data_IF_898400029628
#
_entry.id   IF_898400029628
#
_cell.length_a   1.000
_cell.length_b   1.000
_cell.length_c   1.000
_cell.angle_alpha   90.00
_cell.angle_beta   90.00
_cell.angle_gamma   90.00
#
_symmetry.space_group_name_H-M   'P 1'
#
loop_
_entity.id
_entity.type
_entity.pdbx_description
1 polymer ?
#
# COMPACT_ATOMS: atom_id res chain seq x y z
N UNK A 1 -17.85 11.10 13.20
CA UNK A 1 -17.41 10.04 13.66
C UNK A 1 -17.89 9.96 15.13
N UNK A 2 -19.11 9.14 15.51
CA UNK A 2 -20.19 9.70 16.74
C UNK A 2 -19.85 8.49 18.24
N UNK A 3 -19.87 8.53 19.09
CA UNK A 3 -19.70 7.91 20.04
C UNK A 3 -20.02 6.63 20.25
N UNK A 4 -20.95 6.61 19.30
CA UNK A 4 -21.21 4.74 19.10
C UNK A 4 -20.93 3.77 18.27
N UNK A 5 -20.38 4.99 17.40
CA UNK A 5 -19.55 4.26 16.26
C UNK A 5 -18.18 3.60 16.77
N UNK A 6 -17.35 4.59 17.28
CA UNK A 6 -16.19 4.25 18.17
C UNK A 6 -16.85 3.53 19.24
N UNK A 7 -17.54 3.01 20.04
CA UNK A 7 -17.77 2.15 21.24
C UNK A 7 -17.98 0.59 20.35
N UNK A 8 -18.94 0.33 19.16
CA UNK A 8 -18.70 -0.66 18.31
C UNK A 8 -17.59 -1.25 17.69
N UNK A 9 -16.45 -0.24 17.51
CA UNK A 9 -14.92 -0.46 16.91
C UNK A 9 -14.37 -0.77 18.31
N UNK A 10 -14.38 -0.47 19.17
CA UNK A 10 -13.98 -0.97 20.78
C UNK A 10 -13.80 -2.20 21.22
N UNK A 11 -15.69 -2.70 20.51
CA UNK A 11 -16.06 -3.90 21.16
C UNK A 11 -15.68 -5.01 20.08
N UNK A 12 -15.81 -4.61 18.78
CA UNK A 12 -14.81 -5.70 17.85
C UNK A 12 -13.87 -6.01 17.83
N UNK A 13 -12.66 -4.94 18.50
CA UNK A 13 -11.62 -5.01 18.68
C UNK A 13 -11.50 -5.90 19.88
N UNK A 14 -12.24 -5.71 20.76
CA UNK A 14 -11.66 -7.12 21.98
C UNK A 14 -12.17 -8.75 21.51
N UNK A 15 -13.38 -8.55 20.41
CA UNK A 15 -13.84 -9.72 20.27
C UNK A 15 -12.58 -10.46 19.38
N UNK A 16 -11.88 -9.77 18.68
CA UNK A 16 -11.10 -9.99 17.74
C UNK A 16 -10.12 -10.94 18.33
N UNK A 17 -9.91 -9.90 19.38
CA UNK A 17 -8.24 -10.48 20.67
C UNK A 17 -8.44 -12.06 21.10
N UNK A 18 -10.08 -12.54 21.66
CA UNK A 18 -10.59 -13.25 22.12
C UNK A 18 -10.83 -14.39 21.00
N UNK A 19 -10.25 -14.16 19.65
CA UNK A 19 -10.53 -15.06 18.68
C UNK A 19 -9.41 -15.92 18.59
N UNK A 20 -9.09 -17.31 18.10
CA UNK A 20 -7.91 -18.19 17.89
C UNK A 20 -6.82 -17.09 17.01
N UNK A 21 -5.57 -17.08 17.10
CA UNK A 21 -4.50 -16.46 16.62
C UNK A 21 -4.61 -16.29 14.88
N UNK A 22 -5.08 -17.28 14.36
CA UNK A 22 -5.30 -17.49 12.64
C UNK A 22 -6.15 -16.91 12.41
N UNK A 23 -7.07 -16.77 13.44
CA UNK A 23 -8.63 -16.29 12.09
C UNK A 23 -8.41 -14.45 13.20
N UNK A 24 -7.82 -14.15 13.90
CA UNK A 24 -7.29 -12.51 13.68
C UNK A 24 -6.28 -12.17 13.23
N UNK A 25 -5.59 -13.23 12.96
CA UNK A 25 -4.47 -12.83 11.50
C UNK A 25 -5.30 -13.03 10.15
N UNK A 26 -6.16 -13.57 9.86
CA UNK A 26 -6.76 -13.70 8.64
C UNK A 26 -7.87 -12.99 8.64
N UNK A 27 -8.15 -11.92 9.34
CA UNK A 27 -9.54 -11.03 9.74
C UNK A 27 -8.50 -9.20 9.65
N UNK A 28 -7.38 -9.40 10.30
CA UNK A 28 -6.67 -8.21 10.00
C UNK A 28 -6.13 -8.20 8.86
N UNK A 29 -5.62 -9.23 7.88
CA UNK A 29 -4.87 -9.01 6.76
C UNK A 29 -5.66 -8.86 5.66
N UNK A 30 -6.87 -9.47 5.63
CA UNK A 30 -8.31 -9.32 4.75
C UNK A 30 -8.38 -8.25 4.43
N UNK A 31 -8.65 -7.01 5.83
CA UNK A 31 -9.31 -5.81 5.71
C UNK A 31 -8.10 -4.86 5.35
N UNK A 32 -7.06 -5.19 5.93
CA UNK A 32 -5.39 -4.02 4.63
C UNK A 32 -5.61 -4.43 3.68
N UNK A 33 -5.70 -5.59 2.88
CA UNK A 33 -5.73 -6.28 1.81
C UNK A 33 -6.78 -5.66 0.63
N UNK A 34 -7.92 -5.11 1.30
CA UNK A 34 -8.98 -4.63 0.77
C UNK A 34 -8.82 -3.24 0.45
N UNK A 35 -8.21 -2.55 1.82
CA UNK A 35 -8.03 -1.40 1.30
C UNK A 35 -6.96 -1.17 0.37
N UNK A 36 -5.87 -1.61 0.38
CA UNK A 36 -5.18 -1.38 -0.71
C UNK A 36 -5.74 -1.56 -2.13
N UNK A 37 -6.48 -2.65 -1.98
CA UNK A 37 -6.84 -3.09 -3.28
C UNK A 37 -7.73 -2.38 -3.83
N UNK A 38 -8.92 -1.60 -3.05
CA UNK A 38 -9.69 -0.74 -3.31
C UNK A 38 -9.45 0.68 -3.63
N UNK A 39 -7.92 1.04 -3.17
CA UNK A 39 -7.14 2.53 -3.47
C UNK A 39 -7.26 2.63 -5.68
N UNK A 40 -7.99 1.92 -6.17
CA UNK A 40 -7.97 1.94 -7.38
C UNK A 40 -7.60 3.45 -8.06
N UNK A 41 -6.77 2.90 -9.09
CA UNK A 41 -6.17 4.46 -10.04
C UNK A 41 -5.73 5.30 -9.33
N UNK A 42 -4.33 5.11 -8.31
CA UNK A 42 -3.45 6.21 -7.67
C UNK A 42 -3.52 7.66 -8.39
N UNK A 43 -2.99 7.74 -10.01
CA UNK A 43 -3.73 8.78 -10.30
C UNK A 43 -4.18 9.95 -9.77
N UNK A 44 -5.19 9.49 -9.57
CA UNK A 44 -6.45 10.92 -9.62
C UNK A 44 -6.47 10.98 -7.41
N UNK A 45 -5.86 10.14 -6.72
CA UNK A 45 -5.67 10.28 -5.30
C UNK A 45 -5.28 11.42 -4.80
N UNK A 46 -6.01 12.27 -4.03
CA UNK A 46 -5.66 13.78 -3.37
C UNK A 46 -3.86 13.17 -2.58
N UNK A 47 -3.27 14.31 -2.31
CA UNK A 47 -2.26 13.70 -1.32
C UNK A 47 -2.42 12.98 0.36
N UNK A 48 -3.72 13.47 0.26
CA UNK A 48 -3.91 13.13 1.92
C UNK A 48 -3.97 11.16 1.37
N UNK A 49 -5.28 10.94 0.32
CA UNK A 49 -5.44 9.95 0.03
C UNK A 49 -4.20 8.72 -0.51
N UNK A 50 -3.18 9.37 -1.32
CA UNK A 50 -2.08 8.61 -1.68
C UNK A 50 -1.24 8.18 -0.47
N UNK A 51 -1.70 9.27 0.65
CA UNK A 51 -0.28 9.10 1.87
C UNK A 51 -0.94 8.26 2.50
N UNK A 52 -2.56 8.13 3.00
CA UNK A 52 -3.36 7.19 3.61
C UNK A 52 -3.01 5.57 3.39
N UNK A 53 -3.02 5.29 1.50
CA UNK A 53 -2.81 3.75 0.75
C UNK A 53 -1.22 3.83 1.21
N UNK A 54 0.11 4.40 0.71
CA UNK A 54 1.18 4.17 1.33
C UNK A 54 1.46 3.95 2.92
N UNK A 55 0.94 4.16 3.70
CA UNK A 55 0.81 4.01 5.11
C UNK A 55 0.02 2.45 5.21
N UNK A 56 -1.17 2.51 4.56
CA UNK A 56 -1.82 0.90 4.37
C UNK A 56 -1.12 -0.14 3.90
N UNK A 57 -0.83 0.30 2.71
CA UNK A 57 0.31 -0.45 2.11
C UNK A 57 1.43 -1.44 2.72
N UNK A 58 2.48 -0.25 3.83
CA UNK A 58 3.54 -0.49 4.46
C UNK A 58 2.74 -1.54 5.84
N UNK A 59 1.82 -1.25 6.47
CA UNK A 59 1.09 -1.74 7.57
C UNK A 59 0.98 -3.32 7.04
N UNK A 60 0.24 -3.50 5.65
CA UNK A 60 -0.18 -4.71 5.04
C UNK A 60 1.15 -5.89 5.28
N UNK A 61 2.35 -5.02 4.24
CA UNK A 61 3.82 -6.02 4.44
C UNK A 61 3.95 -6.13 5.70
N UNK A 62 4.43 -5.19 6.78
CA UNK A 62 4.89 -5.41 8.48
C UNK A 62 3.90 -6.51 8.69
N UNK A 63 2.29 -6.64 8.66
CA UNK A 63 1.59 -7.57 9.50
C UNK A 63 1.71 -8.69 8.92
N UNK A 64 2.17 -8.80 7.31
CA UNK A 64 1.89 -10.07 6.70
C UNK A 64 3.77 -10.86 6.90
N UNK A 65 4.92 -9.99 7.14
CA UNK A 65 6.05 -10.41 7.49
C UNK A 65 5.99 -10.74 9.13
N UNK A 66 5.59 -10.14 10.08
CA UNK A 66 5.29 -10.19 11.49
C UNK A 66 4.51 -11.36 11.98
N UNK A 67 3.35 -12.06 10.93
CA UNK A 67 2.58 -12.93 11.15
C UNK A 67 2.75 -14.55 10.08
N UNK A 68 4.06 -14.06 9.60
CA UNK A 68 4.61 -15.17 8.77
C UNK A 68 4.67 -16.57 9.55
N UNK A 69 5.06 -16.79 10.66
CA UNK A 69 5.67 -17.69 11.70
C UNK A 69 3.99 -19.16 11.91
N UNK A 70 3.00 -17.70 11.61
CA UNK A 70 1.70 -18.02 12.39
C UNK A 70 0.78 -18.79 10.58
N UNK A 71 1.12 -19.02 9.86
CA UNK A 71 0.98 -19.37 9.00
C UNK A 71 1.85 -20.77 8.00
N UNK A 72 1.28 -21.85 7.53
CA UNK A 72 1.31 -22.69 7.33
C UNK A 72 2.31 -22.47 5.64
N UNK A 73 1.96 -21.85 5.11
CA UNK A 73 2.12 -21.66 3.49
C UNK A 73 3.57 -20.38 2.88
N UNK A 74 4.47 -21.11 3.36
CA UNK A 74 5.75 -20.20 3.28
C UNK A 74 5.91 -20.10 1.29
N UNK A 75 5.84 -20.84 0.81
CA UNK A 75 6.14 -20.74 -0.93
C UNK A 75 4.59 -19.63 -0.89
N UNK A 76 3.88 -18.87 -0.31
CA UNK A 76 2.74 -18.40 -1.11
C UNK A 76 3.13 -17.20 -0.28
N UNK A 77 3.72 -16.81 0.86
CA UNK A 77 4.18 -15.81 1.25
C UNK A 77 5.14 -15.01 1.29
N UNK A 78 6.01 -16.38 0.50
CA UNK A 78 7.06 -15.15 -0.08
C UNK A 78 6.60 -14.64 -1.63
N UNK A 79 5.75 -15.27 -2.57
CA UNK A 79 5.29 -14.57 -3.69
C UNK A 79 4.70 -13.10 -3.08
N UNK A 80 4.27 -13.15 -2.25
CA UNK A 80 2.80 -12.14 -1.55
C UNK A 80 3.56 -10.88 -1.13
N UNK A 81 4.96 -11.34 -0.46
CA UNK A 81 6.07 -10.62 0.07
C UNK A 81 6.65 -9.56 -1.53
N UNK A 82 7.19 -10.43 -2.47
CA UNK A 82 7.88 -10.35 -3.11
C UNK A 82 6.60 -9.34 -4.25
N UNK A 83 5.23 -9.52 -4.33
CA UNK A 83 4.94 -8.51 -5.16
C UNK A 83 4.28 -7.46 -4.71
N UNK A 84 4.05 -7.46 -3.19
CA UNK A 84 3.78 -6.03 -2.31
C UNK A 84 4.85 -5.45 -2.31
N UNK A 85 6.24 -5.66 -2.62
CA UNK A 85 7.41 -4.85 -2.54
C UNK A 85 7.54 -4.09 -4.37
N UNK A 86 7.14 -4.59 -5.03
CA UNK A 86 6.83 -4.53 -6.30
C UNK A 86 5.94 -3.23 -6.71
N UNK A 87 4.84 -3.49 -5.63
CA UNK A 87 3.58 -2.40 -5.65
C UNK A 87 4.19 -1.25 -4.92
N UNK A 88 4.84 -1.86 -3.94
CA UNK A 88 5.21 -0.55 -2.87
C UNK A 88 5.89 0.42 -3.85
N UNK A 89 7.15 -0.17 -4.75
CA UNK A 89 8.28 0.88 -5.38
C UNK A 89 7.67 1.47 -5.96
N UNK A 90 6.93 0.95 -6.77
CA UNK A 90 5.77 1.49 -8.30
C UNK A 90 4.99 3.04 -7.69
N UNK A 91 4.65 2.71 -6.40
CA UNK A 91 3.57 3.48 -5.35
C UNK A 91 4.35 4.71 -4.90
N UNK A 92 5.80 4.12 -4.60
CA UNK A 92 6.72 4.82 -4.34
C UNK A 92 7.16 5.96 -5.44
N UNK A 93 7.45 5.52 -6.28
CA UNK A 93 7.97 6.45 -7.80
C UNK A 93 6.52 7.63 -7.78
N UNK A 94 5.11 6.64 -7.94
CA UNK A 94 4.49 7.84 -8.84
C UNK A 94 4.37 8.84 -7.72
N UNK A 95 3.77 8.55 -6.29
CA UNK A 95 4.39 9.88 -5.60
C UNK A 95 5.41 11.10 -5.13
N UNK A 96 6.81 10.11 -5.49
CA UNK A 96 7.66 11.00 -5.92
C UNK A 96 7.69 12.38 -7.32
N UNK A 97 7.12 11.43 -8.15
CA UNK A 97 6.73 12.23 -9.36
C UNK A 97 5.72 13.41 -9.53
N UNK A 98 4.83 13.13 -8.57
CA UNK A 98 3.53 14.12 -7.99
C UNK A 98 4.71 15.13 -7.16
N UNK A 99 5.07 14.87 -5.97
CA UNK A 99 5.46 15.89 -4.99
C UNK A 99 7.11 16.45 -5.81
N UNK A 100 7.92 15.69 -6.61
CA UNK A 100 8.89 16.81 -7.71
C UNK A 100 8.38 17.96 -7.39
N UNK A 101 7.87 18.76 -8.41
CA UNK A 101 7.64 19.80 -8.80
C UNK A 101 7.72 20.92 -7.68
N UNK A 102 6.78 20.84 -6.41
CA UNK A 102 6.76 21.33 -5.70
C UNK A 102 8.06 21.32 -4.54
N UNK A 103 8.26 19.88 -4.67
CA UNK A 103 9.68 19.97 -4.05
C UNK A 103 11.45 20.58 -4.68
N UNK A 104 10.92 20.83 -5.62
CA UNK A 104 12.12 21.66 -6.48
C UNK A 104 11.42 23.19 -6.32
N UNK A 105 10.56 23.30 -6.65
CA UNK A 105 9.92 25.24 -6.25
C UNK A 105 10.78 25.64 -5.01
N UNK A 106 10.47 24.77 -3.57
CA UNK A 106 10.34 24.99 -2.27
C UNK A 106 11.77 25.12 -2.29
N UNK A 107 12.64 24.43 -2.71
CA UNK A 107 13.91 24.51 -2.51
C UNK A 107 15.01 25.75 -3.38
N UNK A 108 14.06 26.73 -4.43
CA UNK A 108 14.59 27.14 -5.60
C UNK A 108 15.60 26.24 -6.39
N UNK A 109 15.09 25.14 -6.54
CA UNK A 109 16.13 24.09 -7.69
C UNK A 109 15.40 24.11 -8.97
N UNK A 110 14.17 24.79 -9.44
CA UNK A 110 13.63 24.83 -10.98
C UNK A 110 13.98 24.68 -11.68
N UNK A 111 15.20 25.61 -11.61
CA UNK A 111 16.05 25.82 -13.05
C UNK A 111 17.66 25.01 -13.39
N UNK A 112 17.80 24.34 -11.82
CA UNK A 112 18.66 23.42 -12.28
C UNK A 112 18.86 22.45 -13.33
N UNK A 113 19.88 22.32 -14.14
CA UNK A 113 20.17 21.19 -14.97
C UNK A 113 19.81 20.06 -14.59
N UNK A 114 18.97 19.21 -15.32
CA UNK A 114 18.28 17.68 -14.81
C UNK A 114 17.02 17.78 -14.06
N UNK A 115 16.19 18.67 -13.44
CA UNK A 115 14.93 19.18 -13.02
C UNK A 115 13.72 18.77 -13.43
N UNK A 116 13.86 18.81 -14.91
CA UNK A 116 12.79 19.12 -15.74
C UNK A 116 12.90 17.29 -15.78
N UNK A 117 13.95 16.82 -16.19
CA UNK A 117 14.21 14.82 -15.90
C UNK A 117 13.20 14.51 -14.60
N UNK A 118 13.16 14.93 -13.76
CA UNK A 118 12.66 14.12 -12.64
C UNK A 118 10.97 14.50 -12.95
N UNK A 119 10.30 14.85 -13.93
CA UNK A 119 8.94 15.11 -13.74
C UNK A 119 8.85 15.08 -15.41
N UNK A 120 9.36 14.59 -15.94
CA UNK A 120 8.54 14.01 -17.07
C UNK A 120 7.61 13.75 -18.15
N UNK A 121 6.50 13.70 -18.83
CA UNK A 121 5.64 13.12 -19.16
C UNK A 121 5.70 11.81 -19.35
N UNK A 122 6.91 11.50 -20.43
CA UNK A 122 7.34 9.74 -20.49
C UNK A 122 7.59 8.86 -19.46
N UNK A 123 8.11 9.58 -18.41
CA UNK A 123 8.34 9.46 -17.04
C UNK A 123 7.25 8.36 -16.12
N UNK A 124 6.52 9.34 -16.51
CA UNK A 124 4.83 9.45 -16.06
C UNK A 124 4.37 8.34 -16.60
N UNK A 125 3.95 8.19 -18.04
CA UNK A 125 3.42 7.01 -18.78
C UNK A 125 4.09 5.40 -18.44
N UNK A 126 5.13 5.48 -18.53
CA UNK A 126 6.12 4.42 -17.96
C UNK A 126 5.31 3.37 -16.89
N UNK A 127 5.84 5.13 -15.56
CA UNK A 127 5.19 4.14 -14.11
C UNK A 127 4.02 4.15 -14.15
N UNK A 128 3.40 4.82 -14.57
CA UNK A 128 1.63 4.07 -14.55
C UNK A 128 1.46 2.82 -15.31
N UNK A 129 2.19 2.70 -16.24
CA UNK A 129 1.82 0.91 -16.51
C UNK A 129 2.81 0.02 -15.98
N UNK A 130 4.08 0.38 -15.25
CA UNK A 130 4.76 -0.15 -14.49
C UNK A 130 3.56 -0.60 -12.99
N UNK A 131 3.35 0.50 -12.81
CA UNK A 131 2.18 0.86 -11.17
C UNK A 131 0.78 -0.67 -11.81
N UNK A 132 0.29 -0.11 -12.73
CA UNK A 132 -0.98 -0.99 -13.16
C UNK A 132 -0.28 -3.01 -13.02
N UNK A 133 0.66 -3.32 -13.64
CA UNK A 133 1.39 -4.37 -13.44
C UNK A 133 1.64 -4.88 -12.17
N UNK A 134 2.25 -4.01 -11.27
CA UNK A 134 2.21 -3.93 -10.34
C UNK A 134 1.05 -4.39 -9.40
N UNK A 135 0.07 -3.70 -9.31
CA UNK A 135 -1.32 -4.23 -8.72
C UNK A 135 -1.75 -5.37 -9.01
N UNK A 136 -1.61 -5.93 -10.74
CA UNK A 136 -2.27 -6.61 -11.07
C UNK A 136 -1.44 -8.25 -10.38
N UNK A 137 -0.42 -8.14 -10.65
CA UNK A 137 0.62 -9.28 -9.90
C UNK A 137 0.54 -9.22 -8.41
N UNK A 138 -0.35 -7.97 -7.98
CA UNK A 138 -0.32 -8.16 -6.43
C UNK A 138 -1.69 -8.42 -5.76
N UNK A 139 -2.81 -8.52 -6.60
CA UNK A 139 -4.35 -8.87 -6.72
C UNK A 139 -4.07 -10.38 -7.16
N UNK A 140 -3.29 -11.00 -8.06
CA UNK A 140 -3.44 -11.81 -8.61
C UNK A 140 -2.06 -12.83 -7.38
N UNK A 141 -1.64 -12.27 -6.74
CA UNK A 141 -0.75 -12.74 -5.64
C UNK A 141 -2.08 -14.09 -4.63
N UNK A 142 -1.51 -15.29 -4.36
CA UNK A 142 -2.55 -15.97 -3.28
C UNK A 142 -1.99 -15.31 -1.89
N UNK A 143 -3.34 -14.99 -1.47
CA UNK A 143 -3.41 -14.53 0.19
C UNK A 143 -3.17 -15.82 0.91
N UNK A 144 -1.47 -15.49 1.13
CA UNK A 144 -0.88 -16.94 2.31
C UNK A 144 -1.69 -17.21 3.67
N UNK A 145 -2.64 -16.46 4.08
CA UNK A 145 -3.57 -16.15 5.49
C UNK A 145 -4.69 -17.32 4.85
N UNK A 146 -5.07 -17.21 3.75
CA UNK A 146 -6.45 -18.39 3.54
C UNK A 146 -5.93 -19.87 2.95
#
# INVERSE_FOLDING_TARGET
MDFNERLAERQKGAALLASPAKSFVSTVLDKLWKRVTRGGNLVYLDDEARHQLRITAKKLRYSAEFFSPLCMETKRHKRFITAMEGLQDQLGSLIDLATAPDMLSKLALSGVPGAGDLVSAADKGTLLNATAEAEDAFVDAKRFWR
#
